data_IF_434631880986
#
_entry.id   IF_434631880986
#
_cell.length_a   1.000
_cell.length_b   1.000
_cell.length_c   1.000
_cell.angle_alpha   90.00
_cell.angle_beta   90.00
_cell.angle_gamma   90.00
#
_symmetry.space_group_name_H-M   'P 1'
#
loop_
_entity.id
_entity.type
_entity.pdbx_description
1 polymer ?
#
# COMPACT_ATOMS: atom_id res chain seq x y z
N UNK A 1 -39.63 14.29 51.33
CA UNK A 1 -39.60 14.15 49.83
C UNK A 1 -38.70 14.73 49.00
N UNK A 2 -38.05 15.52 48.95
CA UNK A 2 -37.03 15.50 47.69
C UNK A 2 -35.52 14.30 48.00
N UNK A 3 -34.99 13.99 48.87
CA UNK A 3 -34.70 12.58 49.25
C UNK A 3 -34.24 11.34 48.56
N UNK A 4 -36.07 11.09 48.72
CA UNK A 4 -36.47 10.33 47.27
C UNK A 4 -35.71 10.21 45.82
N UNK A 5 -36.34 11.19 45.20
CA UNK A 5 -35.93 12.22 43.83
C UNK A 5 -34.43 12.38 43.97
N UNK A 6 -33.36 12.71 44.72
CA UNK A 6 -32.19 12.81 44.77
C UNK A 6 -31.64 11.19 44.29
N UNK A 7 -32.25 10.35 45.17
CA UNK A 7 -31.40 8.74 45.32
C UNK A 7 -31.46 8.06 44.10
N UNK A 8 -33.05 8.38 43.41
CA UNK A 8 -33.62 8.15 41.98
C UNK A 8 -32.57 9.04 40.79
N UNK A 9 -32.49 10.23 40.97
CA UNK A 9 -31.70 10.86 39.84
C UNK A 9 -29.83 9.96 40.09
N UNK A 10 -29.53 9.74 41.24
CA UNK A 10 -28.13 9.17 41.49
C UNK A 10 -28.08 7.58 41.24
N UNK A 11 -28.86 7.09 41.39
CA UNK A 11 -29.51 5.69 40.61
C UNK A 11 -29.15 5.62 39.39
N UNK A 12 -30.09 6.32 38.48
CA UNK A 12 -30.22 6.87 36.87
C UNK A 12 -28.82 7.41 36.34
N UNK A 13 -28.12 8.32 37.23
CA UNK A 13 -27.01 8.50 36.71
C UNK A 13 -25.72 7.89 36.49
N UNK A 14 -25.77 7.02 37.65
CA UNK A 14 -24.83 5.47 38.13
C UNK A 14 -25.12 4.61 36.67
N UNK A 15 -26.46 4.58 36.23
CA UNK A 15 -26.86 3.40 35.28
C UNK A 15 -26.76 3.97 34.15
N UNK A 16 -26.50 5.05 33.76
CA UNK A 16 -26.23 5.80 32.51
C UNK A 16 -24.40 5.71 32.56
N UNK A 17 -23.89 6.32 33.10
CA UNK A 17 -22.08 5.72 33.79
C UNK A 17 -21.64 4.77 33.43
N UNK A 18 -22.47 3.41 34.12
CA UNK A 18 -22.17 1.96 33.85
C UNK A 18 -22.23 1.56 32.58
N UNK A 19 -23.48 1.78 32.18
CA UNK A 19 -23.63 1.60 30.48
C UNK A 19 -22.75 1.88 29.44
N UNK A 20 -22.33 3.27 29.70
CA UNK A 20 -21.71 4.13 28.60
C UNK A 20 -20.22 3.68 28.71
N UNK A 21 -19.62 2.84 30.16
CA UNK A 21 -18.62 2.36 30.47
C UNK A 21 -18.74 0.94 29.49
N UNK A 22 -19.81 0.24 29.88
CA UNK A 22 -19.51 -0.99 29.14
C UNK A 22 -19.45 -1.00 27.85
N UNK A 23 -20.17 -0.11 27.29
CA UNK A 23 -19.90 0.09 25.69
C UNK A 23 -18.78 0.40 25.02
N UNK A 24 -17.87 1.49 25.59
CA UNK A 24 -16.92 1.49 26.05
C UNK A 24 -15.77 0.11 25.25
N UNK A 25 -16.28 -0.81 26.31
CA UNK A 25 -15.47 -1.72 25.79
C UNK A 25 -15.58 -2.65 24.59
N UNK A 26 -17.09 -2.84 24.89
CA UNK A 26 -17.30 -3.08 22.86
C UNK A 26 -16.69 -2.89 21.72
N UNK A 27 -16.82 -1.09 22.05
CA UNK A 27 -16.37 -0.39 20.93
C UNK A 27 -14.65 -0.52 20.44
N UNK A 28 -14.57 -1.53 20.30
CA UNK A 28 -13.33 -1.61 19.24
C UNK A 28 -12.55 -3.26 19.08
N UNK A 29 -13.21 -4.51 19.28
CA UNK A 29 -12.56 -5.52 18.66
C UNK A 29 -12.29 -5.49 17.44
N UNK A 30 -11.70 -4.62 16.76
CA UNK A 30 -11.43 -4.77 15.48
C UNK A 30 -11.19 -6.38 15.06
N UNK A 31 -11.38 -6.88 13.68
CA UNK A 31 -11.09 -8.42 13.74
C UNK A 31 -9.76 -8.16 13.26
N UNK A 32 -9.18 -8.81 13.90
CA UNK A 32 -7.43 -9.59 13.80
C UNK A 32 -7.28 -9.44 12.35
N UNK A 33 -6.71 -8.82 11.28
CA UNK A 33 -6.06 -9.39 10.32
C UNK A 33 -5.85 -10.25 9.66
N UNK A 34 -6.12 -11.55 9.36
CA UNK A 34 -5.43 -12.88 8.70
C UNK A 34 -4.00 -12.93 8.72
N UNK A 35 -3.53 -11.67 8.03
CA UNK A 35 -2.45 -11.44 7.33
C UNK A 35 -1.97 -10.18 6.87
N UNK A 36 -0.95 -9.08 7.33
CA UNK A 36 -0.70 -8.15 6.90
C UNK A 36 -0.47 -8.25 5.64
N UNK A 37 0.09 -9.06 5.18
CA UNK A 37 1.15 -9.23 3.77
C UNK A 37 1.40 -11.00 3.91
N UNK A 38 0.58 -11.26 2.22
CA UNK A 38 1.00 -12.94 2.08
C UNK A 38 2.58 -13.19 1.77
N UNK A 39 2.76 -14.74 1.92
CA UNK A 39 4.17 -14.94 1.45
C UNK A 39 4.97 -14.51 0.52
N UNK A 40 3.59 -14.68 -0.91
CA UNK A 40 4.10 -14.03 -2.23
C UNK A 40 4.70 -12.66 -2.27
N UNK A 41 3.84 -12.24 -1.56
CA UNK A 41 4.80 -10.64 -1.31
C UNK A 41 5.73 -9.65 -0.72
N UNK A 42 5.97 -11.05 0.56
CA UNK A 42 7.06 -10.79 1.14
C UNK A 42 8.19 -11.11 0.44
N UNK A 43 8.17 -12.11 -0.80
CA UNK A 43 9.38 -12.72 -1.83
C UNK A 43 9.18 -11.78 -2.71
N UNK A 44 8.59 -10.75 -2.98
CA UNK A 44 8.84 -9.71 -4.09
C UNK A 44 10.27 -9.59 -4.77
N UNK A 45 11.03 -9.34 -3.78
CA UNK A 45 12.38 -9.50 -4.68
C UNK A 45 13.18 -10.32 -5.41
N UNK A 46 12.26 -11.97 -5.12
CA UNK A 46 13.31 -12.71 -5.83
C UNK A 46 11.88 -12.48 -7.14
N UNK A 47 11.13 -11.81 -7.45
CA UNK A 47 10.05 -11.84 -8.65
C UNK A 47 10.38 -10.52 -9.07
N UNK A 48 11.32 -9.39 -8.71
CA UNK A 48 11.34 -8.41 -8.77
C UNK A 48 11.40 -7.76 -10.20
N UNK A 49 10.56 -7.19 -10.82
CA UNK A 49 10.89 -6.56 -12.09
C UNK A 49 12.19 -5.93 -12.69
N UNK A 50 13.07 -5.64 -11.68
CA UNK A 50 14.95 -5.06 -12.04
C UNK A 50 15.32 -6.24 -13.07
N UNK A 51 14.99 -7.42 -12.40
CA UNK A 51 16.40 -8.41 -12.82
C UNK A 51 15.89 -8.61 -14.35
N UNK A 52 14.22 -8.68 -15.01
CA UNK A 52 13.70 -8.88 -15.97
C UNK A 52 13.94 -7.92 -16.83
N UNK A 53 14.07 -6.63 -16.44
CA UNK A 53 14.29 -5.36 -17.49
C UNK A 53 15.98 -4.92 -17.42
N UNK A 54 16.65 -5.52 -16.98
CA UNK A 54 18.01 -5.60 -17.11
C UNK A 54 18.37 -6.69 -18.27
N UNK A 55 17.70 -7.85 -17.94
CA UNK A 55 18.34 -8.85 -18.72
C UNK A 55 17.43 -8.35 -20.19
N UNK A 56 16.06 -7.97 -20.29
CA UNK A 56 15.77 -7.21 -21.71
C UNK A 56 16.79 -6.03 -22.00
N UNK A 57 17.62 -5.77 -21.47
CA UNK A 57 18.51 -4.67 -21.83
C UNK A 57 19.96 -4.94 -22.14
N UNK A 58 19.84 -6.56 -21.96
CA UNK A 58 21.36 -7.08 -22.39
C UNK A 58 21.36 -7.87 -23.84
N UNK A 59 19.86 -8.18 -24.02
CA UNK A 59 19.20 -8.83 -25.17
C UNK A 59 19.20 -7.89 -26.37
N UNK A 60 19.71 -7.99 -27.23
CA UNK A 60 19.25 -6.93 -28.74
C UNK A 60 18.20 -8.16 -29.42
N UNK A 61 17.90 -8.53 -29.04
CA UNK A 61 16.57 -9.30 -29.26
C UNK A 61 15.33 -7.77 -29.66
N UNK A 62 15.10 -6.74 -29.15
CA UNK A 62 14.73 -5.82 -29.19
C UNK A 62 13.27 -5.93 -28.49
N UNK A 63 13.42 -6.68 -27.03
CA UNK A 63 12.35 -7.28 -26.50
C UNK A 63 12.14 -6.58 -25.29
N UNK A 64 13.09 -5.05 -25.02
CA UNK A 64 13.28 -4.24 -24.17
C UNK A 64 11.97 -3.34 -25.00
N UNK A 65 12.38 -2.66 -26.26
CA UNK A 65 11.22 -1.65 -26.98
C UNK A 65 9.65 -2.14 -27.38
N UNK A 66 9.84 -3.56 -27.39
CA UNK A 66 8.37 -3.80 -27.12
C UNK A 66 7.95 -3.97 -26.20
N UNK A 67 8.14 -3.74 -25.10
CA UNK A 67 7.61 -3.88 -23.86
C UNK A 67 7.71 -2.64 -22.93
N UNK A 68 8.52 -1.58 -22.88
CA UNK A 68 8.54 -0.55 -22.81
C UNK A 68 8.02 1.13 -24.04
N UNK A 69 7.82 0.25 -25.29
CA UNK A 69 7.53 1.03 -26.31
C UNK A 69 8.33 1.94 -26.61
N UNK A 70 9.59 2.26 -26.36
CA UNK A 70 10.83 2.80 -26.28
C UNK A 70 12.25 2.23 -26.54
N UNK A 71 13.52 2.68 -27.04
CA UNK A 71 15.30 2.50 -26.64
C UNK A 71 15.19 2.65 -25.21
N UNK A 72 16.30 1.95 -24.49
CA UNK A 72 16.74 1.99 -23.32
C UNK A 72 17.08 3.06 -23.04
N UNK A 73 17.89 3.65 -23.86
CA UNK A 73 18.67 5.34 -23.88
C UNK A 73 17.32 6.22 -23.68
N UNK A 74 16.15 6.21 -24.14
CA UNK A 74 15.21 6.99 -24.08
C UNK A 74 14.65 6.99 -22.68
N UNK A 75 14.10 5.32 -22.62
CA UNK A 75 13.62 5.19 -21.26
C UNK A 75 14.75 5.75 -20.22
N UNK A 76 15.64 5.95 -20.13
CA UNK A 76 17.18 5.98 -18.75
C UNK A 76 17.08 7.76 -18.68
N UNK A 77 16.76 8.34 -19.82
CA UNK A 77 16.36 10.11 -19.92
C UNK A 77 15.07 9.86 -19.30
N UNK A 78 14.01 9.39 -19.60
CA UNK A 78 12.62 9.90 -19.20
C UNK A 78 12.36 9.45 -17.52
N UNK A 79 13.56 8.54 -16.93
CA UNK A 79 13.49 7.92 -15.79
C UNK A 79 14.17 9.10 -14.72
N UNK A 80 15.13 9.52 -15.55
CA UNK A 80 15.78 10.65 -14.50
C UNK A 80 14.91 11.43 -14.54
N UNK A 81 14.58 12.35 -15.65
CA UNK A 81 13.23 13.26 -15.22
C UNK A 81 12.08 13.39 -14.08
N UNK A 82 11.33 11.90 -14.42
CA UNK A 82 10.22 11.38 -13.83
C UNK A 82 10.74 11.00 -11.94
N UNK A 83 12.23 10.42 -12.38
CA UNK A 83 12.22 9.81 -11.13
C UNK A 83 12.15 10.97 -9.74
N UNK A 84 12.31 11.83 -9.56
CA UNK A 84 12.30 12.65 -8.47
C UNK A 84 10.64 12.75 -8.10
N UNK A 85 9.55 12.57 -9.11
CA UNK A 85 8.02 12.77 -8.71
C UNK A 85 7.66 11.42 -8.41
N UNK A 86 8.24 10.35 -9.13
CA UNK A 86 7.74 8.95 -8.67
C UNK A 86 8.29 8.02 -7.48
N UNK A 87 9.34 8.66 -7.60
CA UNK A 87 10.38 7.83 -6.11
C UNK A 87 9.53 8.18 -5.07
N UNK A 88 9.33 6.43 -4.08
CA UNK A 88 8.84 6.61 -2.69
C UNK A 88 9.70 6.18 -1.98
N UNK A 89 9.34 6.51 -0.73
CA UNK A 89 10.80 6.08 0.44
C UNK A 89 10.30 4.69 0.96
N UNK A 90 11.56 4.16 1.33
CA UNK A 90 11.13 2.57 2.19
C UNK A 90 10.74 2.93 3.59
N UNK A 91 9.77 2.27 4.08
CA UNK A 91 9.11 2.01 5.53
C UNK A 91 9.72 0.86 6.04
N UNK A 92 9.66 0.83 7.43
CA UNK A 92 9.73 -0.18 8.54
C UNK A 92 8.78 -1.25 8.21
N UNK A 93 7.83 -1.07 7.14
CA UNK A 93 6.87 -2.31 6.71
C UNK A 93 7.05 -3.16 5.57
N UNK A 94 7.68 -2.28 4.58
CA UNK A 94 8.11 -2.57 3.01
C UNK A 94 8.86 -1.82 2.44
N UNK A 95 9.88 -2.23 1.61
CA UNK A 95 10.61 -1.52 0.96
C UNK A 95 9.39 -1.04 -0.39
N UNK A 96 10.01 0.12 -0.84
CA UNK A 96 9.15 0.70 -1.87
C UNK A 96 9.53 0.07 -2.98
N UNK A 97 8.40 0.03 -4.37
CA UNK A 97 8.70 -0.49 -6.25
C UNK A 97 9.79 0.65 -6.48
N UNK A 98 10.92 0.15 -7.00
CA UNK A 98 11.77 0.68 -7.35
C UNK A 98 11.38 1.99 -8.67
N UNK A 99 11.71 2.96 -8.68
CA UNK A 99 11.06 4.15 -10.20
C UNK A 99 11.38 3.43 -11.50
N UNK A 100 12.22 2.51 -11.62
CA UNK A 100 12.66 1.89 -13.03
C UNK A 100 10.79 1.03 -13.15
N UNK A 101 10.87 0.03 -12.23
CA UNK A 101 9.79 -0.73 -12.59
C UNK A 101 8.10 -0.10 -12.48
N UNK A 102 8.32 0.50 -11.87
CA UNK A 102 6.80 1.57 -11.95
C UNK A 102 6.83 2.34 -13.34
N UNK A 103 8.15 2.80 -13.95
CA UNK A 103 7.75 3.73 -15.33
C UNK A 103 7.48 2.63 -16.24
N UNK A 104 8.56 1.38 -16.53
CA UNK A 104 8.30 0.56 -17.40
C UNK A 104 6.85 -0.43 -17.02
N UNK A 105 6.60 -0.88 -16.45
CA UNK A 105 4.48 -1.09 -15.92
C UNK A 105 4.06 0.06 -16.25
N UNK A 106 4.29 1.27 -15.93
CA UNK A 106 3.29 2.21 -16.64
C UNK A 106 3.67 2.62 -18.15
N UNK A 107 4.44 2.40 -18.85
CA UNK A 107 4.67 2.89 -20.34
C UNK A 107 4.15 1.14 -20.96
N UNK A 108 4.04 0.47 -20.28
CA UNK A 108 3.25 -1.08 -20.71
C UNK A 108 1.79 -1.09 -20.94
N UNK A 109 1.36 -0.52 -19.72
CA UNK A 109 0.23 -0.03 -19.45
C UNK A 109 -0.46 0.55 -20.45
N UNK A 110 0.09 1.71 -20.74
CA UNK A 110 -0.27 2.72 -21.25
C UNK A 110 0.21 2.58 -22.61
N UNK A 111 0.95 1.44 -23.30
CA UNK A 111 0.80 1.09 -24.77
C UNK A 111 0.18 -0.65 -24.92
N UNK A 112 -0.40 -1.19 -24.05
CA UNK A 112 -1.06 -2.32 -24.30
C UNK A 112 -3.04 -1.98 -23.85
N UNK A 113 -3.08 -1.58 -23.07
CA UNK A 113 -4.36 -0.58 -22.68
C UNK A 113 -5.18 -1.36 -21.87
N UNK A 114 -4.59 -2.36 -21.39
CA UNK A 114 -4.88 -3.78 -20.88
C UNK A 114 -4.93 -3.16 -18.99
N UNK A 115 -6.74 -2.92 -18.88
CA UNK A 115 -6.64 -3.00 -17.78
C UNK A 115 -7.43 -4.06 -16.71
#
# INVERSE_FOLDING_TARGET
>A
MSSSDDDLLMASAAFVIMNSLLKKEEKKKRRHRRWWMTSTFKSRITYSGSNLLEDLRREDSGHFNNFCRMPPATFDVLLEMITPMIKKEDTNFRKAIPPQERLALTLHFLATGNS
#
